data_IF_222887008258
#
_entry.id   IF_222887008258
#
_cell.length_a   1.000
_cell.length_b   1.000
_cell.length_c   1.000
_cell.angle_alpha   90.00
_cell.angle_beta   90.00
_cell.angle_gamma   90.00
#
_symmetry.space_group_name_H-M   'P 1'
#
loop_
_entity.id
_entity.type
_entity.pdbx_description
1 polymer ?
#
# COMPACT_ATOMS: atom_id res chain seq x y z
N UNK A 1 -18.78 -11.10 -21.07
CA UNK A 1 -17.82 -9.85 -20.95
C UNK A 1 -18.70 -8.58 -20.64
N UNK A 2 -18.78 -7.80 -19.82
CA UNK A 2 -19.36 -6.46 -18.89
C UNK A 2 -18.03 -5.12 -19.89
N UNK A 3 -19.33 -4.91 -20.66
CA UNK A 3 -19.02 -3.45 -21.49
C UNK A 3 -18.52 -2.46 -19.81
N UNK A 4 -17.68 -1.38 -20.55
CA UNK A 4 -17.45 -0.36 -19.30
C UNK A 4 -17.26 0.71 -19.77
N UNK A 5 -17.11 1.98 -19.33
CA UNK A 5 -16.29 3.30 -20.60
C UNK A 5 -15.55 3.61 -19.62
N UNK A 6 -15.38 2.86 -18.40
CA UNK A 6 -14.05 3.47 -17.65
C UNK A 6 -13.84 2.23 -16.43
N UNK A 7 -12.63 1.73 -15.88
CA UNK A 7 -12.54 1.14 -15.59
C UNK A 7 -11.46 1.54 -14.54
N UNK A 8 -11.27 0.81 -13.01
CA UNK A 8 -10.31 1.84 -11.83
C UNK A 8 -9.28 -0.09 -11.11
N UNK A 9 -8.36 -0.34 -11.76
CA UNK A 9 -7.39 -0.48 -11.23
C UNK A 9 -7.48 -1.06 -9.99
N UNK A 10 -8.14 -1.77 -8.88
CA UNK A 10 -8.11 -1.40 -7.60
C UNK A 10 -7.43 -3.34 -6.87
N UNK A 11 -6.93 -3.99 -8.19
CA UNK A 11 -6.38 -5.40 -7.54
C UNK A 11 -5.10 -5.14 -6.74
N UNK A 12 -4.52 -4.31 -6.38
CA UNK A 12 -3.47 -4.38 -5.44
C UNK A 12 -2.31 -5.36 -6.52
N UNK A 13 -2.14 -5.78 -7.46
CA UNK A 13 -0.99 -5.96 -8.25
C UNK A 13 -0.79 -5.59 -9.50
N UNK A 14 -1.77 -4.82 -9.53
CA UNK A 14 -1.89 -3.88 -11.18
C UNK A 14 -2.05 -4.73 -12.32
N UNK A 15 -2.85 -5.59 -11.75
CA UNK A 15 -3.08 -7.16 -12.83
C UNK A 15 -4.15 -6.29 -14.27
N UNK A 16 -4.72 -5.05 -14.32
CA UNK A 16 -5.78 -4.79 -15.67
C UNK A 16 -4.75 -4.26 -16.19
N UNK A 17 -3.85 -3.10 -16.07
CA UNK A 17 -3.02 -2.71 -16.49
C UNK A 17 -1.77 -3.42 -16.88
N UNK A 18 -1.04 -4.50 -16.27
CA UNK A 18 -0.31 -5.53 -17.00
C UNK A 18 -1.26 -6.39 -18.31
N UNK A 19 -2.25 -6.54 -18.21
CA UNK A 19 -3.42 -7.36 -18.64
C UNK A 19 -3.23 -6.29 -20.64
N UNK A 20 -3.81 -5.52 -19.63
CA UNK A 20 -3.97 -3.76 -21.39
C UNK A 20 -2.67 -3.91 -21.68
N UNK A 21 -1.13 -4.44 -21.70
CA UNK A 21 0.32 -4.51 -21.83
C UNK A 21 0.59 -2.95 -21.33
N UNK A 22 0.32 -2.13 -20.55
CA UNK A 22 0.89 -0.56 -20.68
C UNK A 22 1.94 -0.92 -19.28
N UNK A 23 2.46 -0.24 -19.86
CA UNK A 23 4.06 0.10 -18.71
C UNK A 23 4.00 -0.09 -17.34
N UNK A 24 4.19 -0.99 -17.05
CA UNK A 24 4.41 -1.47 -15.16
C UNK A 24 5.87 -1.58 -14.87
N UNK A 25 6.05 -1.82 -13.39
CA UNK A 25 7.23 -1.94 -12.94
C UNK A 25 6.56 -2.80 -11.32
N UNK A 26 7.69 -3.72 -11.47
CA UNK A 26 7.52 -4.33 -10.49
C UNK A 26 8.67 -4.44 -9.08
N UNK A 27 8.16 -4.53 -7.90
CA UNK A 27 8.72 -3.93 -6.54
C UNK A 27 9.59 -5.37 -5.95
N UNK A 28 10.24 -5.01 -4.84
CA UNK A 28 10.92 -5.99 -3.98
C UNK A 28 10.26 -6.24 -2.90
N UNK A 29 10.28 -7.33 -2.54
CA UNK A 29 10.25 -7.84 -1.04
C UNK A 29 10.40 -8.67 -0.39
N UNK A 30 11.40 -8.36 0.83
CA UNK A 30 12.37 -8.91 1.90
C UNK A 30 11.42 -9.79 2.92
N UNK A 31 11.72 -10.91 3.18
CA UNK A 31 10.65 -11.95 3.87
C UNK A 31 10.41 -11.35 5.16
N UNK A 32 9.09 -11.04 5.24
CA UNK A 32 8.79 -10.28 6.70
C UNK A 32 7.93 -11.05 7.12
N UNK A 33 7.29 -11.36 8.69
CA UNK A 33 6.33 -12.18 8.63
C UNK A 33 5.62 -11.41 9.67
N UNK A 34 4.04 -11.03 10.58
CA UNK A 34 3.82 -11.08 11.98
C UNK A 34 3.02 -12.30 11.99
N UNK A 35 3.24 -12.84 13.46
CA UNK A 35 2.28 -13.22 14.26
C UNK A 35 1.82 -12.74 15.47
N UNK A 36 1.34 -13.42 15.89
CA UNK A 36 0.95 -13.49 17.58
C UNK A 36 0.92 -14.28 18.31
N UNK A 37 1.70 -14.09 19.56
CA UNK A 37 1.33 -15.17 20.75
C UNK A 37 0.80 -14.88 21.96
N UNK A 38 1.06 -15.57 23.09
CA UNK A 38 0.78 -15.09 24.58
C UNK A 38 1.87 -15.59 25.34
N UNK A 39 2.20 -15.22 26.45
CA UNK A 39 2.95 -15.98 27.28
C UNK A 39 1.81 -15.89 28.92
N UNK A 40 2.74 -16.76 29.67
CA UNK A 40 1.88 -17.13 31.07
C UNK A 40 2.13 -15.45 31.37
N UNK A 41 2.98 -13.99 31.63
CA UNK A 41 2.97 -12.53 32.02
C UNK A 41 1.77 -11.93 31.28
N UNK A 42 1.87 -12.18 29.71
CA UNK A 42 0.58 -11.54 29.24
C UNK A 42 -0.74 -11.88 29.41
N UNK A 43 -1.16 -13.07 29.59
CA UNK A 43 -2.49 -13.70 30.36
C UNK A 43 -2.70 -12.84 31.50
N UNK A 44 -1.70 -12.71 32.58
CA UNK A 44 -2.02 -12.25 33.68
C UNK A 44 -2.18 -10.69 33.57
N UNK A 45 -1.69 -10.07 32.45
CA UNK A 45 -2.08 -8.68 32.56
C UNK A 45 -2.95 -8.17 31.93
N UNK A 46 -3.38 -9.57 31.43
CA UNK A 46 -5.19 -9.33 30.67
C UNK A 46 -6.00 -9.43 31.52
N UNK A 47 -6.09 -10.43 33.10
CA UNK A 47 -6.89 -10.79 33.56
C UNK A 47 -6.64 -9.54 34.59
N UNK A 48 -5.79 -9.14 34.92
CA UNK A 48 -5.98 -7.92 35.76
C UNK A 48 -6.35 -6.84 35.38
N UNK A 49 -6.07 -6.42 34.09
CA UNK A 49 -6.45 -5.09 32.71
C UNK A 49 -8.25 -5.38 32.58
N UNK A 50 -8.64 -6.60 32.75
CA UNK A 50 -10.05 -7.22 32.36
C UNK A 50 -10.22 -6.63 31.13
N UNK A 51 -8.84 -6.75 29.48
CA UNK A 51 -9.22 -6.63 28.25
C UNK A 51 -8.02 -7.87 27.85
N UNK A 52 -8.59 -8.34 27.20
CA UNK A 52 -8.04 -9.79 26.15
C UNK A 52 -7.08 -9.22 25.41
N UNK A 53 -6.93 -8.23 24.88
CA UNK A 53 -6.32 -8.00 24.20
C UNK A 53 -4.96 -7.55 24.64
N UNK A 54 -4.70 -7.59 25.89
CA UNK A 54 -3.33 -6.70 26.91
C UNK A 54 -2.81 -8.07 26.31
N UNK A 55 -3.34 -9.53 26.36
CA UNK A 55 -2.66 -10.81 26.01
C UNK A 55 -1.79 -11.03 25.36
N UNK A 56 -1.88 -10.12 24.06
CA UNK A 56 -1.51 -10.43 22.95
C UNK A 56 -0.03 -10.19 22.71
N UNK A 57 0.88 -10.34 22.56
CA UNK A 57 2.16 -10.41 21.71
C UNK A 57 2.04 -10.26 20.53
N UNK A 58 3.01 -9.40 19.85
CA UNK A 58 3.14 -9.13 18.70
C UNK A 58 4.55 -9.84 18.42
N UNK A 59 4.57 -10.93 17.56
CA UNK A 59 5.76 -11.15 16.95
C UNK A 59 6.18 -10.92 15.40
N UNK A 60 7.62 -10.51 15.31
CA UNK A 60 7.94 -10.09 13.83
C UNK A 60 9.34 -10.70 13.61
N UNK A 61 9.74 -11.35 12.44
CA UNK A 61 10.84 -11.78 11.92
C UNK A 61 10.91 -11.19 10.79
N UNK A 62 12.30 -11.32 10.20
CA UNK A 62 12.42 -11.33 9.05
C UNK A 62 13.23 -9.34 8.82
N UNK A 63 12.77 -8.69 7.43
CA UNK A 63 13.59 -7.94 6.97
C UNK A 63 12.89 -6.77 7.84
N UNK A 64 13.19 -5.63 8.12
CA UNK A 64 12.77 -4.30 7.65
C UNK A 64 12.39 -4.17 6.36
N UNK A 65 11.98 -2.62 5.94
CA UNK A 65 11.53 -2.14 4.55
C UNK A 65 12.66 -2.15 3.85
N UNK A 66 14.10 -1.76 4.05
CA UNK A 66 15.08 -2.00 3.78
C UNK A 66 16.11 -3.10 3.64
N UNK A 67 15.92 -4.27 4.00
CA UNK A 67 16.01 -5.18 3.79
C UNK A 67 16.74 -5.98 4.69
N UNK A 68 17.42 -5.24 5.94
CA UNK A 68 17.87 -4.99 7.25
C UNK A 68 17.39 -6.61 8.28
N UNK A 69 18.10 -7.22 8.09
CA UNK A 69 17.25 -8.51 8.88
C UNK A 69 16.55 -9.95 8.06
N UNK A 70 16.99 -9.60 6.27
CA UNK A 70 16.65 -10.58 5.61
C UNK A 70 17.75 -12.36 5.61
N UNK A 71 17.34 -13.04 6.26
CA UNK A 71 17.81 -14.31 5.81
C UNK A 71 18.88 -14.47 4.96
N UNK A 72 20.34 -15.07 5.33
CA UNK A 72 21.01 -15.41 4.38
C UNK A 72 20.19 -16.31 3.43
N UNK A 73 20.65 -16.43 2.05
CA UNK A 73 20.31 -17.24 0.65
C UNK A 73 18.96 -16.88 0.17
N UNK A 74 18.23 -15.89 1.47
CA UNK A 74 16.86 -15.88 0.43
C UNK A 74 16.87 -14.62 -0.38
N UNK A 75 16.20 -14.84 -1.40
CA UNK A 75 15.51 -13.88 -2.75
C UNK A 75 14.72 -13.13 -2.28
N UNK A 76 14.96 -11.56 -2.84
CA UNK A 76 13.46 -10.86 -2.78
C UNK A 76 12.60 -11.56 -3.71
N UNK A 77 11.19 -11.15 -3.26
CA UNK A 77 9.91 -11.77 -4.69
C UNK A 77 9.48 -10.51 -4.85
N UNK A 78 8.96 -10.47 -6.19
CA UNK A 78 8.22 -9.43 -6.51
C UNK A 78 6.64 -9.80 -6.13
N UNK A 79 6.39 -11.22 -5.96
CA UNK A 79 5.23 -11.68 -5.59
C UNK A 79 3.39 -11.37 -6.43
N UNK A 80 4.05 -11.33 -7.88
CA UNK A 80 3.42 -11.37 -9.06
C UNK A 80 2.89 -12.67 -9.23
N UNK A 81 3.40 -14.05 -8.84
CA UNK A 81 3.22 -14.98 -9.37
C UNK A 81 2.80 -15.87 -7.61
N UNK A 82 1.33 -16.48 -8.14
CA UNK A 82 1.32 -17.37 -7.29
C UNK A 82 2.15 -18.64 -6.19
N UNK A 83 3.02 -19.15 -7.22
CA UNK A 83 4.39 -19.61 -7.00
C UNK A 83 4.87 -18.89 -5.64
N UNK A 84 5.82 -17.15 -5.92
CA UNK A 84 6.63 -16.91 -5.03
C UNK A 84 5.28 -16.33 -4.05
N UNK A 85 4.43 -16.24 -3.88
CA UNK A 85 3.43 -15.29 -2.98
C UNK A 85 3.03 -16.84 -1.91
N UNK A 86 3.11 -18.00 -2.35
CA UNK A 86 2.80 -19.44 -1.60
C UNK A 86 4.84 -19.87 -1.29
N UNK A 87 5.31 -19.95 -1.84
CA UNK A 87 7.13 -19.74 -1.27
C UNK A 87 7.34 -18.52 -0.05
N UNK A 88 7.19 -17.47 -0.23
CA UNK A 88 7.26 -16.57 0.72
C UNK A 88 6.61 -16.83 1.84
N UNK A 89 5.03 -16.97 2.02
CA UNK A 89 4.62 -17.73 2.99
C UNK A 89 4.79 -18.54 3.95
N UNK A 90 4.93 -20.15 3.17
CA UNK A 90 5.66 -21.46 3.59
C UNK A 90 7.52 -20.66 4.07
N UNK A 91 8.52 -19.41 4.13
CA UNK A 91 9.54 -19.50 4.28
C UNK A 91 8.89 -18.56 5.67
N UNK A 92 8.35 -18.04 5.52
CA UNK A 92 7.63 -17.09 6.84
C UNK A 92 7.40 -18.61 7.47
N UNK A 93 6.54 -19.12 7.43
CA UNK A 93 5.86 -20.41 9.07
C UNK A 93 6.65 -21.44 9.17
N UNK A 94 7.87 -21.28 8.24
CA UNK A 94 9.02 -22.35 8.73
C UNK A 94 10.35 -21.30 9.60
N UNK A 95 10.19 -19.99 9.74
CA UNK A 95 11.21 -19.30 10.40
C UNK A 95 10.34 -19.60 11.65
N UNK A 96 8.94 -18.68 11.78
CA UNK A 96 8.51 -18.89 13.08
C UNK A 96 8.83 -19.86 13.77
N UNK A 97 7.90 -21.13 12.85
CA UNK A 97 8.40 -23.00 13.36
C UNK A 97 9.60 -22.75 14.22
N UNK A 98 10.76 -22.67 13.85
CA UNK A 98 12.15 -22.64 13.83
C UNK A 98 12.57 -21.53 15.12
N UNK A 99 11.64 -20.35 15.15
CA UNK A 99 11.85 -20.23 16.68
C UNK A 99 10.96 -20.29 17.55
N UNK A 100 10.04 -21.21 17.85
CA UNK A 100 9.30 -21.81 18.58
C UNK A 100 10.05 -23.00 19.04
N UNK A 101 10.59 -23.66 18.16
CA UNK A 101 12.12 -24.69 18.67
C UNK A 101 12.67 -24.15 19.16
N UNK A 102 13.30 -22.69 19.66
CA UNK A 102 14.20 -22.50 20.19
C UNK A 102 14.03 -21.88 21.68
N UNK A 103 12.11 -21.27 21.48
CA UNK A 103 11.92 -20.73 22.75
C UNK A 103 11.80 -22.19 23.95
N UNK A 104 11.70 -22.26 25.01
CA UNK A 104 11.17 -22.89 25.81
C UNK A 104 9.69 -23.26 25.91
N UNK A 105 9.26 -24.22 25.99
CA UNK A 105 7.73 -24.84 25.52
C UNK A 105 6.92 -24.25 26.07
N UNK A 106 6.99 -23.21 27.32
CA UNK A 106 6.06 -22.61 27.87
C UNK A 106 6.27 -20.89 27.75
N UNK A 107 7.66 -20.66 27.22
CA UNK A 107 7.41 -19.30 27.11
C UNK A 107 6.80 -18.06 26.00
N UNK A 108 6.34 -19.30 25.40
CA UNK A 108 5.25 -18.31 24.33
C UNK A 108 4.02 -19.58 23.37
N UNK A 109 2.70 -18.51 23.46
CA UNK A 109 1.96 -19.79 22.78
C UNK A 109 1.46 -18.96 21.72
N UNK A 110 1.95 -19.45 20.34
CA UNK A 110 1.34 -19.08 19.30
C UNK A 110 0.02 -19.05 18.91
N UNK A 111 -0.95 -17.55 19.18
CA UNK A 111 -2.28 -18.20 18.90
C UNK A 111 -2.99 -17.85 17.56
N UNK A 112 -1.79 -17.27 16.25
CA UNK A 112 -2.43 -16.84 15.21
C UNK A 112 -1.03 -17.04 14.10
N UNK A 113 -1.62 -18.11 13.15
CA UNK A 113 -0.20 -18.00 12.00
C UNK A 113 -0.46 -17.15 10.99
N UNK A 114 0.98 -16.39 10.45
CA UNK A 114 0.63 -15.71 9.13
C UNK A 114 0.00 -16.28 8.06
N UNK A 115 -1.20 -15.91 7.99
CA UNK A 115 -2.34 -16.69 6.38
C UNK A 115 -1.43 -15.60 5.78
N UNK A 116 -0.82 -14.53 5.49
CA UNK A 116 -0.99 -13.78 4.19
C UNK A 116 0.48 -13.57 4.04
N UNK A 117 0.86 -13.56 2.98
CA UNK A 117 2.13 -13.35 2.67
C UNK A 117 2.36 -11.77 2.82
N UNK A 118 3.20 -10.85 3.73
CA UNK A 118 3.54 -9.86 3.53
C UNK A 118 4.22 -8.89 2.45
N UNK A 119 3.55 -9.26 1.60
CA UNK A 119 3.77 -8.17 0.03
C UNK A 119 3.33 -6.84 0.25
N UNK A 120 4.67 -6.12 0.31
CA UNK A 120 3.99 -4.72 0.67
C UNK A 120 4.17 -4.02 -1.28
N UNK A 121 5.24 -4.15 -1.99
CA UNK A 121 5.70 -3.40 -3.41
C UNK A 121 5.78 -4.44 -4.05
N UNK A 122 4.48 -4.66 -4.44
CA UNK A 122 4.28 -5.84 -5.77
C UNK A 122 4.55 -5.42 -7.40
N UNK A 123 3.19 -4.51 -7.93
CA UNK A 123 3.49 -4.13 -8.89
C UNK A 123 3.05 -2.80 -8.66
N UNK A 124 3.19 -1.55 -9.56
CA UNK A 124 3.02 -0.71 -9.87
C UNK A 124 2.74 0.11 -11.50
N UNK A 125 2.01 0.93 -11.74
CA UNK A 125 2.07 1.78 -13.06
C UNK A 125 3.25 2.46 -13.90
N UNK A 126 3.50 2.58 -14.99
CA UNK A 126 4.56 3.63 -15.06
C UNK A 126 3.81 4.63 -15.44
N UNK A 127 3.11 5.80 -14.21
CA UNK A 127 2.19 6.74 -14.74
C UNK A 127 2.71 8.26 -15.80
N UNK A 128 2.03 8.96 -15.69
CA UNK A 128 2.98 10.47 -16.39
C UNK A 128 3.05 10.78 -15.40
N UNK A 129 2.95 10.72 -13.90
CA UNK A 129 4.09 11.39 -12.91
C UNK A 129 4.24 10.11 -11.74
N UNK A 130 5.53 10.32 -11.23
CA UNK A 130 5.91 8.90 -10.26
C UNK A 130 5.72 9.81 -8.85
N UNK A 131 5.11 9.32 -7.58
CA UNK A 131 5.42 9.66 -6.28
C UNK A 131 6.23 9.32 -5.74
N UNK A 132 7.61 10.36 -5.88
CA UNK A 132 8.91 9.22 -5.00
C UNK A 132 9.24 9.64 -3.05
N UNK A 133 8.28 10.62 -2.90
CA UNK A 133 8.04 10.79 -1.13
C UNK A 133 9.16 11.47 -0.61
N UNK A 134 9.63 12.56 -1.67
CA UNK A 134 11.54 12.76 -0.86
C UNK A 134 11.18 14.35 -0.87
N UNK A 135 9.98 14.92 -1.18
CA UNK A 135 9.75 16.09 -1.11
C UNK A 135 8.60 16.74 -0.51
N UNK A 136 9.08 17.31 1.11
CA UNK A 136 8.18 17.55 1.96
C UNK A 136 7.53 18.73 1.39
N UNK A 137 6.27 18.66 1.91
CA UNK A 137 5.40 20.10 1.71
C UNK A 137 5.70 20.22 0.52
N UNK A 138 6.04 19.71 -0.80
CA UNK A 138 6.49 19.92 -1.99
C UNK A 138 4.73 20.21 -2.67
N UNK A 139 4.73 21.49 -3.94
CA UNK A 139 3.64 21.37 -4.34
C UNK A 139 3.06 20.74 -5.15
N UNK A 140 2.32 19.69 -5.53
CA UNK A 140 1.74 19.47 -6.53
C UNK A 140 0.47 20.01 -7.68
N UNK A 141 0.43 20.69 -8.67
CA UNK A 141 -0.16 21.57 -8.93
C UNK A 141 -1.56 20.49 -9.80
N UNK A 142 -0.96 19.62 -9.85
CA UNK A 142 -2.54 18.08 -10.11
C UNK A 142 -2.72 17.42 -8.83
N UNK A 143 -2.65 18.20 -7.52
CA UNK A 143 -2.26 17.63 -6.10
C UNK A 143 -4.14 16.70 -6.17
N UNK A 144 -4.51 15.73 -5.74
CA UNK A 144 -5.52 14.71 -5.58
C UNK A 144 -5.73 14.75 -3.98
N UNK A 145 -4.88 15.54 -3.31
CA UNK A 145 -4.97 15.26 -1.77
C UNK A 145 -3.41 15.36 -1.24
N UNK A 146 -3.66 15.77 0.20
CA UNK A 146 -2.86 15.43 1.10
C UNK A 146 -2.44 14.48 2.55
N UNK A 147 -1.40 13.46 2.19
CA UNK A 147 -1.01 12.48 2.93
C UNK A 147 0.29 12.46 3.97
N UNK A 148 -0.32 11.96 5.40
CA UNK A 148 1.06 12.46 6.27
C UNK A 148 1.85 11.13 6.02
N UNK A 149 3.37 11.62 6.40
CA UNK A 149 4.54 10.32 6.66
C UNK A 149 3.95 8.94 7.99
N UNK A 150 3.45 8.38 7.43
CA UNK A 150 3.72 6.91 8.71
C UNK A 150 4.78 7.08 9.22
N UNK A 151 6.27 6.83 8.88
CA UNK A 151 6.98 7.29 9.51
C UNK A 151 7.67 8.03 10.12
N UNK A 152 7.50 9.36 9.78
CA UNK A 152 8.45 10.55 9.69
C UNK A 152 6.97 11.61 10.12
N UNK A 153 7.19 12.00 11.60
CA UNK A 153 5.76 12.79 11.77
C UNK A 153 6.09 14.24 11.43
N UNK A 154 5.18 14.69 10.95
CA UNK A 154 5.54 16.03 10.78
C UNK A 154 5.76 16.52 9.07
N UNK A 155 5.82 15.16 8.18
CA UNK A 155 6.11 15.50 6.70
C UNK A 155 4.38 14.64 6.22
N UNK A 156 4.83 15.95 5.38
CA UNK A 156 3.46 15.89 4.21
C UNK A 156 3.61 15.94 2.91
N UNK A 157 3.55 15.18 2.03
CA UNK A 157 3.27 15.16 1.05
C UNK A 157 2.08 15.15 0.12
N UNK A 158 1.87 15.93 -0.79
CA UNK A 158 1.02 16.24 -1.70
C UNK A 158 0.77 14.86 -3.52
N UNK A 159 -0.21 14.39 -3.29
CA UNK A 159 -0.47 13.13 -3.78
C UNK A 159 -0.78 13.89 -5.71
N UNK A 160 -0.25 13.29 -6.56
CA UNK A 160 -0.12 14.23 -7.95
C UNK A 160 -1.27 13.25 -8.43
N UNK A 161 -2.36 13.43 -9.32
CA UNK A 161 -3.48 12.98 -10.16
C UNK A 161 -2.76 12.24 -11.03
N UNK A 162 -1.61 13.06 -11.91
CA UNK A 162 -0.97 12.06 -12.98
C UNK A 162 -0.50 10.88 -12.58
N UNK A 163 -0.03 10.24 -10.98
CA UNK A 163 0.10 9.12 -10.82
C UNK A 163 -0.52 8.00 -11.17
N UNK A 164 -2.39 8.39 -11.51
CA UNK A 164 -2.87 7.58 -11.49
C UNK A 164 -3.36 6.82 -12.71
N UNK A 165 -2.86 7.36 -13.61
CA UNK A 165 -3.46 6.51 -15.28
C UNK A 165 -1.78 6.76 -15.76
N UNK A 166 -1.91 6.04 -16.98
CA UNK A 166 -1.13 6.03 -18.40
C UNK A 166 -1.10 6.65 -19.02
N UNK A 167 -0.88 7.72 -19.68
CA UNK A 167 -0.88 7.93 -21.34
C UNK A 167 -1.00 6.95 -22.24
N UNK A 168 -1.84 7.64 -23.15
CA UNK A 168 -2.24 6.63 -24.21
C UNK A 168 -3.43 5.36 -23.89
N UNK A 169 -3.52 5.29 -22.39
CA UNK A 169 -4.51 4.33 -22.14
C UNK A 169 -5.87 4.52 -21.55
N UNK A 170 -6.49 5.04 -22.16
CA UNK A 170 -8.10 5.55 -22.29
C UNK A 170 -8.73 4.42 -21.81
N UNK A 171 -9.71 5.11 -20.52
CA UNK A 171 -10.86 4.39 -19.58
C UNK A 171 -10.13 3.26 -18.80
N UNK A 172 -8.79 3.89 -18.31
CA UNK A 172 -8.06 3.25 -17.40
C UNK A 172 -7.51 3.91 -16.01
N UNK A 173 -8.02 3.69 -14.97
CA UNK A 173 -7.18 4.46 -14.17
C UNK A 173 -6.76 3.32 -12.87
N UNK A 174 -5.78 3.91 -12.04
CA UNK A 174 -5.63 2.99 -10.60
C UNK A 174 -5.97 3.80 -9.60
N UNK A 175 -5.75 2.81 -8.25
CA UNK A 175 -5.73 3.60 -6.86
C UNK A 175 -4.85 2.80 -6.34
N UNK A 176 -4.46 2.85 -4.71
CA UNK A 176 -4.11 2.35 -3.57
C UNK A 176 -2.75 1.75 -4.09
N UNK A 177 -1.92 0.98 -4.26
CA UNK A 177 -0.79 0.39 -3.88
C UNK A 177 -0.21 0.47 -5.03
N UNK A 178 -0.93 0.98 -6.36
CA UNK A 178 -0.72 0.28 -7.49
C UNK A 178 -0.05 1.99 -8.76
N UNK A 179 -0.40 2.46 -8.16
CA UNK A 179 -0.29 3.90 -8.63
C UNK A 179 1.41 4.26 -8.51
N UNK A 180 1.46 4.99 -9.27
CA UNK A 180 2.98 5.45 -9.97
C UNK A 180 3.65 5.49 -8.89
N UNK A 181 4.40 5.24 -7.93
CA UNK A 181 4.88 6.14 -6.78
C UNK A 181 6.29 4.91 -6.88
N UNK A 182 7.56 5.16 -6.10
CA UNK A 182 8.81 4.52 -5.82
C UNK A 182 9.65 4.69 -5.23
N UNK A 183 10.14 4.38 -4.64
CA UNK A 183 11.17 4.40 -3.48
C UNK A 183 10.14 4.44 -2.08
N UNK A 184 10.43 5.87 -1.22
CA UNK A 184 9.52 5.80 -0.45
C UNK A 184 8.15 6.31 -0.55
N UNK A 185 8.09 7.22 -1.63
CA UNK A 185 6.67 7.09 -1.84
C UNK A 185 5.62 5.72 -2.36
N UNK A 186 6.35 4.64 -2.77
CA UNK A 186 5.56 3.46 -2.73
C UNK A 186 4.60 3.21 -1.36
N UNK A 187 6.18 3.72 -0.06
CA UNK A 187 5.90 2.78 0.88
C UNK A 187 4.94 4.11 1.70
N UNK A 188 4.64 5.32 1.66
CA UNK A 188 3.86 6.19 2.58
C UNK A 188 2.55 6.10 1.22
N UNK A 189 2.48 6.24 0.41
CA UNK A 189 1.00 6.27 -0.61
C UNK A 189 0.30 4.64 -0.26
N UNK A 190 0.66 3.54 0.21
CA UNK A 190 -0.07 2.20 0.04
C UNK A 190 -0.79 2.24 1.77
N UNK A 191 -0.59 2.78 2.67
CA UNK A 191 -0.65 2.54 3.82
C UNK A 191 -2.21 2.84 3.84
N UNK A 192 -3.47 3.08 4.84
CA UNK A 192 -4.67 2.95 4.54
C UNK A 192 -5.45 4.45 3.96
N UNK A 193 -4.96 5.62 5.00
CA UNK A 193 -5.15 7.03 4.37
C UNK A 193 -5.07 7.21 2.68
N UNK A 194 -3.79 7.21 2.71
CA UNK A 194 -3.57 7.08 0.78
C UNK A 194 -4.30 6.89 -0.14
N UNK A 195 -4.85 4.85 0.53
CA UNK A 195 -5.30 4.40 -0.51
C UNK A 195 -6.35 4.81 -0.58
N UNK A 196 -7.56 5.11 0.62
CA UNK A 196 -8.61 6.08 0.53
C UNK A 196 -8.94 7.25 -0.23
N UNK A 197 -8.10 8.09 0.01
CA UNK A 197 -7.47 9.11 -0.83
C UNK A 197 -7.55 8.39 -2.41
N UNK A 198 -6.89 7.73 -2.77
CA UNK A 198 -6.44 7.65 -4.26
C UNK A 198 -7.56 6.80 -4.73
N UNK A 199 -8.06 5.67 -3.89
CA UNK A 199 -9.52 5.38 -4.15
C UNK A 199 -10.72 6.40 -4.59
N UNK A 200 -10.82 7.23 -4.01
CA UNK A 200 -11.87 8.67 -4.25
C UNK A 200 -11.40 9.59 -5.05
N UNK A 201 -10.22 9.93 -5.36
CA UNK A 201 -9.55 10.22 -6.57
C UNK A 201 -10.36 10.17 -7.71
N UNK A 202 -9.69 8.27 -7.90
CA UNK A 202 -10.21 7.60 -9.42
C UNK A 202 -11.27 7.52 -8.92
N UNK A 203 -11.89 7.28 -8.62
CA UNK A 203 -13.68 7.13 -8.46
C UNK A 203 -14.48 8.59 -9.00
N UNK A 204 -13.90 9.99 -8.40
CA UNK A 204 -14.12 11.55 -8.83
C UNK A 204 -13.57 11.71 -10.53
N UNK A 205 -12.14 11.42 -10.60
CA UNK A 205 -11.84 11.28 -12.15
C UNK A 205 -12.66 10.43 -13.06
N UNK A 206 -12.62 8.65 -12.52
CA UNK A 206 -13.80 8.33 -13.54
C UNK A 206 -14.97 8.65 -14.14
N UNK A 207 -15.64 9.35 -13.11
CA UNK A 207 -16.84 10.33 -13.43
C UNK A 207 -16.88 11.14 -14.49
N UNK A 208 -16.11 12.09 -14.01
CA UNK A 208 -15.53 13.28 -15.18
C UNK A 208 -14.83 12.71 -16.50
N UNK A 209 -14.13 11.67 -16.47
CA UNK A 209 -13.31 11.31 -17.56
C UNK A 209 -14.97 10.92 -18.86
N UNK A 210 -15.70 10.30 -18.13
CA UNK A 210 -16.78 10.62 -19.24
C UNK A 210 -17.18 11.88 -19.91
N UNK A 211 -17.37 12.80 -19.73
CA UNK A 211 -17.42 14.02 -20.44
C UNK A 211 -15.93 14.37 -21.24
N UNK A 212 -15.16 13.33 -21.11
CA UNK A 212 -13.81 13.29 -21.98
C UNK A 212 -13.25 11.90 -22.65
N UNK A 213 -14.74 11.52 -22.99
CA UNK A 213 -14.11 10.23 -23.81
C UNK A 213 -13.38 8.68 -23.75
N UNK A 214 -13.66 9.34 -22.00
CA UNK A 214 -12.75 8.35 -21.11
C UNK A 214 -11.16 8.83 -20.94
N UNK A 215 -10.42 9.76 -21.72
CA UNK A 215 -9.11 10.20 -21.52
C UNK A 215 -8.61 10.84 -20.33
N UNK A 216 -8.14 10.15 -19.26
CA UNK A 216 -7.81 10.61 -17.93
C UNK A 216 -7.18 11.45 -18.13
N UNK A 217 -5.96 12.24 -18.84
CA UNK A 217 -5.15 13.27 -19.16
C UNK A 217 -6.03 14.59 -19.57
N UNK A 218 -6.66 14.09 -20.01
CA UNK A 218 -8.03 14.92 -20.42
C UNK A 218 -8.87 16.14 -19.50
N UNK A 219 -8.93 15.11 -18.43
CA UNK A 219 -9.43 15.48 -17.31
C UNK A 219 -9.20 16.74 -16.26
N UNK A 220 -9.84 17.79 -16.85
CA UNK A 220 -9.38 19.29 -16.23
C UNK A 220 -9.18 18.96 -14.08
N UNK A 221 -7.90 19.55 -14.22
CA UNK A 221 -7.71 19.06 -12.79
C UNK A 221 -8.00 20.10 -11.96
N UNK A 222 -8.48 21.17 -12.24
CA UNK A 222 -9.54 22.10 -11.59
C UNK A 222 -10.32 21.53 -11.40
N UNK A 223 -11.70 20.67 -11.79
CA UNK A 223 -12.67 20.25 -12.11
C UNK A 223 -12.38 18.75 -10.71
N UNK A 224 -11.76 18.29 -10.52
CA UNK A 224 -11.59 17.34 -10.22
C UNK A 224 -11.24 17.59 -8.71
N UNK A 225 -10.14 18.98 -8.46
CA UNK A 225 -9.98 19.58 -7.32
C UNK A 225 -11.31 20.05 -6.82
N UNK A 226 -11.75 20.54 -7.22
CA UNK A 226 -13.10 20.96 -6.86
C UNK A 226 -14.23 20.05 -6.43
N UNK A 227 -14.18 19.10 -7.02
CA UNK A 227 -15.18 18.45 -6.74
C UNK A 227 -14.44 17.01 -5.69
N UNK A 228 -13.10 17.23 -5.41
CA UNK A 228 -12.90 16.63 -4.17
C UNK A 228 -12.82 17.73 -2.97
N UNK A 229 -12.59 18.72 -3.09
CA UNK A 229 -12.45 19.53 -2.02
C UNK A 229 -14.03 19.78 -1.58
N UNK A 230 -15.21 19.54 -1.98
CA UNK A 230 -16.80 19.58 -2.00
C UNK A 230 -16.71 17.97 -0.60
N UNK A 231 -16.27 17.34 -0.76
CA UNK A 231 -16.07 15.79 0.15
C UNK A 231 -15.35 16.34 1.43
N UNK A 232 -14.64 17.40 1.59
CA UNK A 232 -14.31 17.85 2.81
C UNK A 232 -12.14 17.57 2.92
N UNK A 233 -11.58 16.93 0.93
CA UNK A 233 -10.25 16.98 1.05
C UNK A 233 -9.59 18.60 0.78
N UNK A 234 -8.33 18.22 1.88
CA UNK A 234 -7.33 19.21 1.44
C UNK A 234 -6.84 19.09 -0.11
N UNK A 235 -6.50 19.81 -0.84
CA UNK A 235 -5.29 19.29 -2.27
C UNK A 235 -4.09 19.83 -1.93
N UNK A 236 -4.00 20.66 -1.23
CA UNK A 236 -2.46 21.44 -0.98
C UNK A 236 -2.59 21.63 0.82
N UNK A 237 -1.16 21.23 1.11
CA UNK A 237 -1.11 21.81 2.35
C UNK A 237 -0.81 22.89 3.06
N UNK A 238 -0.94 24.19 2.54
CA UNK A 238 -1.36 25.12 3.16
C UNK A 238 -2.61 25.72 3.27
N UNK A 239 -4.03 24.63 2.54
CA UNK A 239 -5.29 24.82 3.05
C UNK A 239 -5.46 23.87 4.27
N UNK A 240 -4.36 22.99 5.00
CA UNK A 240 -4.75 22.01 6.41
C UNK A 240 -4.85 23.52 7.30
N UNK A 241 -5.86 22.95 8.37
CA UNK A 241 -6.04 24.14 9.52
C UNK A 241 -6.84 25.10 9.35
N UNK A 242 -7.48 25.60 8.26
CA UNK A 242 -8.38 26.79 7.74
C UNK A 242 -9.79 26.39 8.14
#
# INVERSE_FOLDING_TARGET
MLPADVVIDATGTCELFARAGAPTRTGENYLALRAYAMDAQSQREALEAGDPYVARRRLRFGATLSGKGQPEGMPTVAGVTARETTDFALAARRMLFAQMQREPRLAMDVINLPQMAQLRTIRHIVGAATFLGTEDHARAEDSIGVIPDFMYPGRLYELPYRSLYVPGYAGLLTCGRTISAEGWGWHASRVLGPVFLTGQAAGTAARLMLDWQGEPWAVPVGRLQEALRETGLAMHVDELGK
#
